data_IF_890708907537
#
_entry.id   IF_890708907537
#
_cell.length_a   1.000
_cell.length_b   1.000
_cell.length_c   1.000
_cell.angle_alpha   90.00
_cell.angle_beta   90.00
_cell.angle_gamma   90.00
#
_symmetry.space_group_name_H-M   'P 1'
#
loop_
_entity.id
_entity.type
_entity.pdbx_description
1 polymer ?
#
# COMPACT_ATOMS: atom_id res chain seq x y z
N UNK A 1 -5.14 16.52 10.81
CA UNK A 1 -6.40 15.95 11.14
C UNK A 1 -6.48 14.50 11.40
N UNK A 2 -7.56 14.07 11.58
CA UNK A 2 -8.02 12.53 12.02
C UNK A 2 -8.21 11.72 11.15
N UNK A 3 -8.41 11.77 10.12
CA UNK A 3 -8.35 11.53 8.78
C UNK A 3 -7.49 11.95 8.35
N UNK A 4 -7.00 10.77 6.84
CA UNK A 4 -6.14 10.83 5.33
C UNK A 4 -6.69 10.36 4.71
N UNK A 5 -6.65 10.75 3.31
CA UNK A 5 -7.54 10.30 2.17
C UNK A 5 -6.70 9.87 1.11
N UNK A 6 -6.54 9.15 0.55
CA UNK A 6 -5.30 8.07 -0.30
C UNK A 6 -5.96 8.12 -1.65
N UNK A 7 -5.83 9.09 -2.47
CA UNK A 7 -7.01 8.88 -3.79
C UNK A 7 -6.29 7.87 -5.02
N UNK A 8 -7.15 7.24 -6.06
CA UNK A 8 -6.69 6.77 -6.64
C UNK A 8 -5.87 7.11 -7.59
N UNK A 9 -4.87 6.19 -7.86
CA UNK A 9 -3.80 7.05 -8.81
C UNK A 9 -4.26 6.46 -10.14
N UNK A 10 -4.13 8.00 -10.90
CA UNK A 10 -4.52 7.73 -12.42
C UNK A 10 -3.45 8.63 -13.66
N UNK A 11 -3.42 7.80 -14.51
CA UNK A 11 -1.95 7.96 -14.95
C UNK A 11 -2.87 8.75 -16.17
N UNK A 12 -3.77 8.73 -16.58
CA UNK A 12 -4.27 9.10 -17.99
C UNK A 12 -5.82 10.38 -17.50
N UNK A 13 -6.17 11.27 -17.30
CA UNK A 13 -7.03 11.90 -16.54
C UNK A 13 -8.20 11.60 -17.60
N UNK A 14 -8.55 11.06 -18.47
CA UNK A 14 -9.45 11.45 -19.49
C UNK A 14 -10.22 9.86 -19.23
N UNK A 15 -9.71 8.68 -18.87
CA UNK A 15 -9.81 7.23 -18.54
C UNK A 15 -10.64 6.80 -17.75
N UNK A 16 -10.08 7.45 -16.48
CA UNK A 16 -10.50 7.22 -15.57
C UNK A 16 -11.72 6.94 -14.85
N UNK A 17 -11.77 5.46 -13.76
CA UNK A 17 -13.05 5.50 -13.50
C UNK A 17 -12.80 6.24 -12.16
N UNK A 18 -13.72 7.50 -11.58
CA UNK A 18 -13.43 7.78 -10.18
C UNK A 18 -13.64 7.55 -9.05
N UNK A 19 -12.56 6.64 -8.69
CA UNK A 19 -12.22 5.98 -7.32
C UNK A 19 -12.76 7.20 -6.20
N UNK A 20 -12.98 6.54 -5.23
CA UNK A 20 -13.54 7.08 -3.94
C UNK A 20 -12.17 6.65 -3.02
N UNK A 21 -11.66 8.21 -2.76
CA UNK A 21 -10.12 8.06 -2.46
C UNK A 21 -10.38 7.29 -0.61
N UNK A 22 -9.32 6.33 -0.85
CA UNK A 22 -9.39 5.24 0.82
C UNK A 22 -9.17 6.24 1.83
N UNK A 23 -10.34 5.77 2.76
CA UNK A 23 -9.87 6.32 4.28
C UNK A 23 -8.63 5.54 5.33
N UNK A 24 -7.74 6.44 5.60
CA UNK A 24 -6.86 6.19 7.03
C UNK A 24 -6.89 7.03 8.08
N UNK A 25 -6.92 6.17 9.45
CA UNK A 25 -7.25 7.20 10.52
C UNK A 25 -5.24 7.60 11.11
N UNK A 26 -5.85 8.36 11.60
CA UNK A 26 -3.81 9.65 12.46
C UNK A 26 -3.80 8.30 13.38
N UNK A 27 -4.57 7.62 14.00
CA UNK A 27 -4.11 7.02 15.17
C UNK A 27 -5.35 5.61 15.33
N UNK A 28 -4.13 4.55 15.24
CA UNK A 28 -5.00 3.62 15.44
C UNK A 28 -5.47 2.68 16.08
N UNK A 29 -5.08 3.36 17.42
CA UNK A 29 -6.26 3.17 18.55
C UNK A 29 -7.78 3.49 18.35
N UNK A 30 -7.71 4.59 17.90
CA UNK A 30 -8.99 5.23 17.74
C UNK A 30 -9.34 4.08 16.50
N UNK A 31 -8.96 3.78 15.45
CA UNK A 31 -9.63 2.95 14.65
C UNK A 31 -10.01 1.74 15.36
N UNK A 32 -9.10 0.82 16.05
CA UNK A 32 -9.60 -0.29 16.62
C UNK A 32 -10.79 -0.17 17.49
N UNK A 33 -11.31 1.09 18.33
CA UNK A 33 -12.43 1.69 19.31
C UNK A 33 -13.87 1.41 18.15
N UNK A 34 -13.45 2.31 17.29
CA UNK A 34 -14.35 2.63 16.19
C UNK A 34 -14.77 1.35 14.90
N UNK A 35 -14.01 0.17 14.72
CA UNK A 35 -14.13 -0.31 14.18
C UNK A 35 -13.22 -1.69 14.61
N UNK A 36 -13.66 -2.95 14.74
CA UNK A 36 -13.33 -3.65 15.06
C UNK A 36 -11.92 -4.87 13.48
N UNK A 37 -11.07 -3.73 13.06
CA UNK A 37 -10.70 -4.17 11.88
C UNK A 37 -9.42 -5.51 12.57
N UNK A 38 -8.77 -6.13 10.86
CA UNK A 38 -8.34 -6.78 11.07
C UNK A 38 -6.54 -6.72 11.82
N UNK A 39 -5.42 -7.52 11.83
CA UNK A 39 -4.16 -6.74 11.85
C UNK A 39 -3.57 -6.88 10.67
N UNK A 40 -3.92 -7.08 9.50
CA UNK A 40 -3.32 -6.73 8.41
C UNK A 40 -3.93 -5.28 8.07
N UNK A 41 -5.17 -5.04 8.36
CA UNK A 41 -5.77 -3.73 8.18
C UNK A 41 -5.31 -2.56 8.59
N UNK A 42 -4.81 -2.54 9.78
CA UNK A 42 -4.36 -1.89 10.94
C UNK A 42 -3.02 -1.91 10.65
N UNK A 43 -2.25 -3.09 10.00
CA UNK A 43 -0.86 -2.86 9.63
C UNK A 43 -0.97 -1.75 8.33
N UNK A 44 -1.80 -2.37 7.14
CA UNK A 44 -2.12 -1.04 6.19
C UNK A 44 -2.10 0.33 6.62
N UNK A 45 -3.05 0.86 7.74
CA UNK A 45 -2.98 2.19 8.01
C UNK A 45 -2.09 2.26 8.65
N UNK A 46 -1.34 2.02 9.54
CA UNK A 46 0.33 2.41 10.16
C UNK A 46 1.49 2.44 9.11
N UNK A 47 1.59 1.71 7.71
CA UNK A 47 1.94 1.50 6.59
C UNK A 47 1.48 2.95 6.28
N UNK A 48 0.54 3.47 6.00
CA UNK A 48 -0.02 4.96 5.08
C UNK A 48 0.47 5.90 5.98
N UNK A 49 0.44 5.73 6.98
CA UNK A 49 0.81 6.96 8.10
C UNK A 49 2.26 7.50 7.91
N UNK A 50 3.22 6.29 7.84
CA UNK A 50 4.38 6.53 7.33
C UNK A 50 4.85 6.78 6.26
N UNK A 51 4.03 7.01 4.87
CA UNK A 51 3.96 7.05 3.68
C UNK A 51 3.75 8.68 3.83
N UNK A 52 2.87 8.82 4.20
CA UNK A 52 2.00 10.36 4.37
C UNK A 52 3.05 11.73 4.82
N UNK A 53 4.11 11.01 5.43
CA UNK A 53 5.18 12.27 5.61
C UNK A 53 6.31 11.97 4.80
N UNK A 54 6.10 11.37 3.58
CA UNK A 54 7.10 10.96 2.51
C UNK A 54 7.02 11.50 1.46
N UNK A 55 5.83 11.98 1.33
CA UNK A 55 5.53 12.42 -0.35
C UNK A 55 3.89 11.90 -0.55
N UNK A 56 3.73 12.54 -1.75
CA UNK A 56 1.95 11.79 -2.22
C UNK A 56 1.91 10.28 -2.77
N UNK A 57 0.92 10.05 -1.72
CA UNK A 57 0.54 8.58 -1.67
C UNK A 57 -0.86 8.76 -2.77
N UNK A 58 -1.07 7.58 -3.45
CA UNK A 58 -2.12 7.38 -4.01
C UNK A 58 -2.22 6.12 -3.95
N UNK A 59 -3.30 4.72 -4.57
CA UNK A 59 -3.73 3.83 -4.44
C UNK A 59 -3.97 2.96 -5.75
N UNK A 60 -3.71 1.98 -6.08
CA UNK A 60 -4.13 1.69 -7.50
C UNK A 60 -5.08 0.28 -7.51
N UNK A 61 -6.54 0.35 -7.85
CA UNK A 61 -7.23 -0.95 -8.16
C UNK A 61 -7.98 -0.83 -9.22
N UNK A 62 -8.08 -2.06 -9.96
CA UNK A 62 -8.87 -2.55 -11.45
C UNK A 62 -10.02 -2.95 -10.63
N UNK A 63 -11.35 -2.65 -11.54
CA UNK A 63 -12.94 -3.79 -11.57
C UNK A 63 -12.22 -5.09 -11.12
N UNK A 64 -11.70 -5.62 -11.93
CA UNK A 64 -10.94 -6.65 -12.37
C UNK A 64 -10.27 -7.30 -11.19
N UNK A 65 -10.12 -6.85 -9.98
CA UNK A 65 -9.46 -6.93 -8.32
C UNK A 65 -7.71 -6.90 -8.92
N UNK A 66 -7.67 -6.46 -9.68
CA UNK A 66 -5.82 -6.10 -9.38
C UNK A 66 -5.33 -5.03 -8.61
N UNK A 67 -4.55 -4.71 -7.89
CA UNK A 67 -4.40 -3.95 -7.02
C UNK A 67 -3.25 -3.56 -6.16
N UNK A 68 -2.53 -2.29 -5.81
CA UNK A 68 -1.26 -1.67 -5.62
C UNK A 68 -1.79 -0.97 -4.45
N UNK A 69 -1.20 -1.67 -2.90
CA UNK A 69 -1.63 -0.94 -2.00
C UNK A 69 -1.39 0.55 -1.81
N UNK A 70 -0.27 1.31 -2.39
CA UNK A 70 0.35 2.29 -2.26
C UNK A 70 1.17 2.76 -3.41
N UNK A 71 0.91 3.84 -3.91
CA UNK A 71 1.86 4.35 -5.12
C UNK A 71 2.49 5.99 -4.38
N UNK A 72 4.03 5.53 -3.88
CA UNK A 72 4.31 7.05 -3.60
C UNK A 72 4.70 7.50 -4.80
N UNK A 73 4.71 8.75 -5.07
CA UNK A 73 5.84 10.11 -5.68
C UNK A 73 5.32 9.11 -7.22
N UNK A 74 4.39 8.49 -7.60
CA UNK A 74 4.38 7.95 -8.86
C UNK A 74 5.10 6.97 -9.53
N UNK A 75 6.07 6.57 -8.67
CA UNK A 75 7.93 6.05 -8.44
C UNK A 75 8.04 4.60 -8.65
N UNK A 76 7.29 4.47 -7.07
CA UNK A 76 7.39 3.55 -5.81
C UNK A 76 5.95 2.66 -5.87
N UNK A 77 6.11 1.46 -6.44
CA UNK A 77 4.81 0.62 -6.17
C UNK A 77 5.02 -0.16 -5.13
N UNK A 78 3.97 -0.19 -3.90
CA UNK A 78 3.96 -0.71 -2.74
C UNK A 78 2.84 -2.06 -2.20
N UNK A 79 3.26 -2.72 -1.76
CA UNK A 79 2.49 -4.20 -1.19
C UNK A 79 2.64 -4.37 0.07
N UNK A 80 1.59 -3.96 1.38
CA UNK A 80 1.61 -4.65 2.24
C UNK A 80 0.72 -5.69 2.88
N UNK A 81 2.09 -6.68 3.80
CA UNK A 81 1.31 -8.17 3.97
C UNK A 81 2.07 -8.58 5.87
N UNK A 82 0.86 -9.11 5.89
CA UNK A 82 1.88 -9.59 7.31
C UNK A 82 2.81 -10.20 7.31
N UNK A 83 3.28 -11.11 6.38
CA UNK A 83 4.49 -11.62 6.01
C UNK A 83 4.29 -12.32 4.40
N UNK A 84 5.33 -11.40 4.26
CA UNK A 84 5.88 -11.85 3.13
C UNK A 84 6.19 -13.06 2.01
N UNK A 85 5.86 -12.74 0.47
CA UNK A 85 6.33 -14.10 -0.15
C UNK A 85 7.24 -13.74 -1.33
N UNK A 86 7.65 -14.95 -2.40
CA UNK A 86 8.50 -14.40 -3.25
C UNK A 86 7.28 -14.27 -4.72
N UNK A 87 6.20 -14.99 -4.63
CA UNK A 87 4.70 -14.34 -4.98
C UNK A 87 4.12 -13.71 -4.55
N UNK A 88 4.01 -12.74 -3.67
CA UNK A 88 3.83 -11.41 -4.03
C UNK A 88 4.72 -10.82 -4.09
N UNK A 89 5.79 -10.40 -4.48
CA UNK A 89 6.81 -9.64 -4.99
C UNK A 89 6.62 -9.83 -6.43
N UNK A 90 6.71 -10.82 -7.28
CA UNK A 90 6.99 -11.06 -9.07
C UNK A 90 5.08 -10.80 -9.06
N UNK A 91 3.94 -10.94 -8.39
CA UNK A 91 2.85 -10.31 -8.44
C UNK A 91 3.28 -8.81 -8.50
N UNK A 92 3.73 -7.75 -7.51
CA UNK A 92 3.38 -6.69 -7.47
C UNK A 92 4.42 -5.73 -8.86
N UNK A 93 5.93 -6.80 -9.25
CA UNK A 93 6.73 -6.30 -10.09
C UNK A 93 5.35 -6.59 -11.29
N UNK A 94 4.80 -7.27 -11.65
CA UNK A 94 4.20 -7.90 -12.80
C UNK A 94 2.75 -6.19 -12.95
N UNK A 95 2.14 -5.76 -11.98
CA UNK A 95 1.32 -4.83 -11.90
C UNK A 95 2.24 -3.76 -12.14
N UNK A 96 3.21 -3.44 -11.36
CA UNK A 96 3.88 -2.04 -11.44
C UNK A 96 4.42 -1.76 -12.90
N UNK A 97 4.94 -2.93 -13.53
CA UNK A 97 5.28 -2.57 -15.14
C UNK A 97 4.18 -2.40 -16.05
N UNK A 98 2.73 -2.77 -15.43
CA UNK A 98 1.96 -2.42 -16.23
C UNK A 98 1.42 -0.78 -16.30
N UNK A 99 2.02 -0.31 -15.21
CA UNK A 99 1.57 1.18 -14.57
C UNK A 99 3.12 2.30 -15.15
N UNK A 100 4.10 1.46 -15.99
CA UNK A 100 5.54 1.94 -15.75
C UNK A 100 5.51 2.47 -14.29
N UNK A 101 5.78 1.89 -12.92
CA UNK A 101 6.32 2.32 -11.96
C UNK A 101 7.27 1.30 -11.74
N UNK A 102 8.70 2.08 -11.38
CA UNK A 102 9.76 1.37 -11.78
C UNK A 102 10.52 0.59 -10.76
N UNK A 103 9.38 1.24 -9.31
CA UNK A 103 10.28 0.48 -7.70
C UNK A 103 8.95 -0.08 -6.97
N UNK A 104 8.96 -1.37 -7.19
CA UNK A 104 8.16 -2.30 -6.32
C UNK A 104 8.82 -2.19 -5.13
N UNK A 105 8.42 -2.49 -4.16
CA UNK A 105 8.56 -2.38 -2.74
C UNK A 105 7.47 -3.54 -1.98
N UNK A 106 8.17 -4.49 -1.41
CA UNK A 106 6.84 -5.28 -0.27
C UNK A 106 7.09 -4.98 0.76
N UNK A 107 6.41 -4.34 1.67
CA UNK A 107 6.90 -4.37 3.06
C UNK A 107 6.20 -5.21 4.03
N UNK A 108 6.66 -6.07 4.81
CA UNK A 108 5.85 -6.34 5.69
C UNK A 108 6.50 -6.38 6.99
N UNK A 109 5.42 -7.37 8.31
CA UNK A 109 5.96 -6.98 9.69
C UNK A 109 6.34 -8.28 9.76
N UNK A 110 5.99 -9.33 9.77
CA UNK A 110 7.10 -10.86 9.88
C UNK A 110 7.80 -11.22 9.07
N UNK A 111 9.12 -11.60 9.39
CA UNK A 111 9.91 -12.50 8.37
C UNK A 111 9.37 -13.42 7.79
N UNK A 112 9.15 -14.10 6.53
CA UNK A 112 9.07 -15.32 5.65
C UNK A 112 9.49 -16.16 6.87
N UNK A 113 8.57 -17.51 6.60
CA UNK A 113 9.59 -18.89 7.09
C UNK A 113 10.55 -19.43 6.18
N UNK A 114 10.87 -18.74 4.28
CA UNK A 114 11.57 -18.94 3.94
C UNK A 114 12.75 -18.26 3.92
N UNK A 115 14.29 -19.16 2.86
CA UNK A 115 14.91 -17.79 2.55
C UNK A 115 14.70 -16.76 1.48
N UNK A 116 13.63 -16.03 1.56
CA UNK A 116 13.34 -15.15 0.55
C UNK A 116 13.62 -13.46 1.87
N UNK A 117 14.50 -12.96 0.90
CA UNK A 117 14.70 -11.69 1.29
C UNK A 117 14.81 -10.24 1.03
N UNK A 118 14.13 -10.21 -0.53
CA UNK A 118 13.70 -9.14 -1.05
C UNK A 118 12.43 -8.48 -0.62
N UNK A 119 12.28 -8.07 0.75
CA UNK A 119 11.37 -7.49 1.22
C UNK A 119 11.53 -6.69 2.27
N UNK A 120 10.99 -5.35 3.00
CA UNK A 120 11.23 -4.38 3.93
C UNK A 120 10.41 -4.56 5.19
N UNK A 121 11.17 -4.63 6.28
CA UNK A 121 10.38 -4.46 7.57
C UNK A 121 9.23 -2.95 7.81
N UNK A 122 8.32 -3.17 7.50
CA UNK A 122 6.92 -1.99 8.15
C UNK A 122 7.66 -1.31 8.95
N UNK A 123 8.70 -1.77 10.16
CA UNK A 123 8.66 -1.03 11.58
C UNK A 123 8.89 0.23 11.33
N UNK A 124 10.02 1.04 10.36
CA UNK A 124 10.24 2.22 10.08
C UNK A 124 10.76 1.76 8.57
N UNK A 125 9.93 2.80 7.54
CA UNK A 125 10.36 2.81 6.56
C UNK A 125 11.04 4.24 6.44
N UNK A 126 12.66 4.05 6.31
CA UNK A 126 13.41 5.52 6.03
C UNK A 126 13.28 5.00 4.23
#
# INVERSE_FOLDING_TARGET
>A
YFIHRVPPFTKNKDKEISGQAKLYFADTGVLQILAQVSSGQVFENIIALQLKAKGNVAYYQRKTGQEIDFILNESIGIEVKETPSDRDLKVLKQRCSELEINEPMLIARNAPGSDFKEWFWGGNIV
#
